data_IF_545756674533
#
_entry.id   IF_545756674533
#
_cell.length_a   1.000
_cell.length_b   1.000
_cell.length_c   1.000
_cell.angle_alpha   90.00
_cell.angle_beta   90.00
_cell.angle_gamma   90.00
#
_symmetry.space_group_name_H-M   'P 1'
#
loop_
_entity.id
_entity.type
_entity.pdbx_description
1 polymer ?
#
# COMPACT_ATOMS: atom_id res chain seq x y z
N UNK A 1 8.57 -31.26 10.31
CA UNK A 1 7.11 -30.87 10.54
C UNK A 1 7.63 -29.41 10.06
N UNK A 2 6.75 -29.18 8.35
CA UNK A 2 6.82 -27.99 7.95
C UNK A 2 5.84 -26.52 8.73
N UNK A 3 6.18 -25.91 9.48
CA UNK A 3 5.53 -25.06 9.96
C UNK A 3 5.85 -23.81 9.29
N UNK A 4 5.25 -23.41 8.20
CA UNK A 4 4.76 -22.35 7.81
C UNK A 4 3.97 -21.58 8.87
N UNK A 5 4.65 -20.55 9.62
CA UNK A 5 4.26 -19.75 10.42
C UNK A 5 2.59 -18.93 9.33
N UNK A 6 1.45 -19.32 10.17
CA UNK A 6 0.56 -18.28 9.78
C UNK A 6 0.62 -16.72 10.22
N UNK A 7 1.17 -16.56 9.19
CA UNK A 7 1.62 -14.33 9.54
C UNK A 7 0.31 -13.98 9.27
N UNK A 8 -0.96 -14.09 10.32
CA UNK A 8 -1.88 -13.45 10.51
C UNK A 8 -2.06 -12.01 10.65
N UNK A 9 -0.66 -11.16 10.74
CA UNK A 9 -0.30 -9.77 11.16
C UNK A 9 0.54 -9.05 10.49
N UNK A 10 0.75 -8.87 8.53
CA UNK A 10 1.91 -8.53 8.05
C UNK A 10 1.84 -6.81 7.92
N UNK A 11 3.21 -6.55 8.44
CA UNK A 11 3.15 -5.30 8.14
C UNK A 11 4.50 -4.98 7.06
N UNK A 12 4.48 -3.58 5.89
CA UNK A 12 5.02 -3.78 5.17
C UNK A 12 5.56 -2.55 4.58
N UNK A 13 6.82 -2.40 4.64
CA UNK A 13 7.20 -1.01 4.53
C UNK A 13 8.51 -0.73 2.60
N UNK A 14 7.88 0.83 2.19
CA UNK A 14 8.98 0.19 1.33
C UNK A 14 9.25 1.68 1.00
N UNK A 15 10.40 2.23 0.09
CA UNK A 15 10.64 3.01 -0.69
C UNK A 15 10.53 3.46 -2.28
N UNK A 16 10.05 4.50 -3.03
CA UNK A 16 10.35 4.88 -4.26
C UNK A 16 8.84 3.51 -4.49
N UNK A 17 9.43 2.37 -5.87
CA UNK A 17 8.52 1.59 -6.45
C UNK A 17 8.41 0.79 -4.97
N UNK A 18 8.76 0.40 -3.93
CA UNK A 18 8.90 -0.89 -3.21
C UNK A 18 7.81 -0.13 -2.34
N UNK A 19 7.79 1.33 -1.90
CA UNK A 19 6.71 1.97 -1.52
C UNK A 19 5.11 1.77 -2.08
N UNK A 20 5.31 1.60 -3.22
CA UNK A 20 4.37 1.34 -4.41
C UNK A 20 4.05 -0.15 -4.06
N UNK A 21 4.64 -0.76 -3.79
CA UNK A 21 4.53 -2.17 -3.48
C UNK A 21 3.84 -2.53 -2.41
N UNK A 22 3.94 -2.06 -1.40
CA UNK A 22 4.11 -1.66 -0.09
C UNK A 22 2.59 -1.61 0.10
N UNK A 23 2.13 -0.29 -0.37
CA UNK A 23 0.57 0.20 -0.43
C UNK A 23 0.13 -0.42 -1.43
N UNK A 24 0.15 -1.04 -2.78
CA UNK A 24 -0.93 -1.89 -3.32
C UNK A 24 -1.22 -3.51 -2.57
N UNK A 25 0.04 -4.08 -1.94
CA UNK A 25 -0.73 -5.08 -0.75
C UNK A 25 -1.20 -4.67 0.30
N UNK A 26 -1.17 -4.09 0.79
CA UNK A 26 -2.50 -3.35 2.07
C UNK A 26 -3.87 -3.79 1.16
N UNK A 27 -3.61 -3.31 0.27
CA UNK A 27 -5.26 -3.39 -0.44
C UNK A 27 -5.35 -4.92 -0.98
N UNK A 28 -4.60 -5.51 -1.88
CA UNK A 28 -4.83 -6.97 -1.86
C UNK A 28 -4.80 -7.73 -0.72
N UNK A 29 -3.99 -7.62 0.05
CA UNK A 29 -3.62 -9.04 0.83
C UNK A 29 -4.56 -8.57 2.48
N UNK A 30 -5.43 -8.94 2.61
CA UNK A 30 -5.89 -8.99 4.10
C UNK A 30 -5.44 -9.15 5.24
N UNK A 31 -3.92 -9.76 5.22
CA UNK A 31 -3.11 -10.05 6.18
C UNK A 31 -1.92 -8.87 6.90
N UNK A 32 -2.05 -7.92 5.52
CA UNK A 32 -1.92 -6.91 5.70
C UNK A 32 -2.31 -5.79 6.76
N UNK A 33 -1.64 -5.83 7.37
CA UNK A 33 -2.35 -4.72 8.41
C UNK A 33 -1.63 -3.19 8.52
N UNK A 34 -1.04 -3.04 8.50
CA UNK A 34 -0.02 -1.62 7.92
C UNK A 34 1.09 -1.63 6.92
N UNK A 35 0.66 -0.82 6.14
CA UNK A 35 1.87 -0.53 4.79
C UNK A 35 2.77 1.14 5.43
N UNK A 36 4.05 0.84 5.55
CA UNK A 36 4.40 2.43 5.41
C UNK A 36 5.14 2.24 3.75
N UNK A 37 4.76 3.66 3.39
CA UNK A 37 5.38 4.23 1.99
C UNK A 37 5.91 5.41 2.66
N UNK A 38 7.29 5.42 1.68
CA UNK A 38 8.33 6.54 1.34
C UNK A 38 8.61 7.02 -0.06
N UNK A 39 8.26 8.31 -0.10
CA UNK A 39 8.98 8.71 -1.96
C UNK A 39 7.62 7.81 -2.55
N UNK A 40 6.60 6.82 -2.93
CA UNK A 40 5.70 6.58 -3.00
C UNK A 40 5.14 6.94 -4.65
N UNK A 41 4.88 6.57 -5.94
CA UNK A 41 3.99 7.10 -6.41
C UNK A 41 2.58 6.12 -6.03
N UNK A 42 1.59 7.02 -6.72
CA UNK A 42 0.55 6.32 -6.48
C UNK A 42 0.07 5.11 -7.22
N UNK A 43 -1.29 4.87 -7.23
CA UNK A 43 -1.46 3.77 -8.23
C UNK A 43 -2.22 4.04 -9.39
N UNK A 44 -2.32 3.15 -10.47
CA UNK A 44 -2.70 3.95 -11.53
C UNK A 44 -4.51 3.99 -11.83
N UNK A 45 -5.28 4.89 -12.43
CA UNK A 45 -6.63 4.81 -12.62
C UNK A 45 -7.13 3.43 -12.84
N UNK A 46 -6.64 2.54 -13.36
CA UNK A 46 -6.95 1.00 -14.34
C UNK A 46 -6.89 0.30 -12.69
N UNK A 47 -5.44 0.58 -11.69
CA UNK A 47 -5.64 -0.38 -10.98
C UNK A 47 -6.67 0.07 -10.05
N UNK A 48 -6.97 1.38 -9.49
CA UNK A 48 -8.42 1.46 -8.68
C UNK A 48 -9.53 1.02 -9.74
N UNK A 49 -9.81 1.14 -10.94
CA UNK A 49 -10.88 0.62 -11.14
C UNK A 49 -11.00 -1.07 -11.16
N UNK A 50 -9.91 -1.67 -11.28
CA UNK A 50 -9.92 -3.08 -10.89
C UNK A 50 -10.09 -3.81 -9.93
N UNK A 51 -9.72 -3.03 -8.73
CA UNK A 51 -9.96 -3.26 -7.81
C UNK A 51 -11.06 -2.35 -7.11
N UNK A 52 -11.71 -1.87 -7.25
CA UNK A 52 -12.76 -1.01 -6.86
C UNK A 52 -13.46 -1.51 -5.59
N UNK A 53 -13.88 -2.80 -5.52
CA UNK A 53 -14.40 -3.66 -4.32
C UNK A 53 -13.37 -3.58 -2.91
N UNK A 54 -11.81 -3.53 -3.36
CA UNK A 54 -11.03 -3.44 -2.07
C UNK A 54 -10.38 -1.64 -1.63
N UNK A 55 -10.66 -1.06 -2.86
CA UNK A 55 -10.64 0.48 -2.55
C UNK A 55 -11.63 1.13 -1.48
N UNK A 56 -11.45 0.25 -0.36
CA UNK A 56 -12.40 0.85 0.78
C UNK A 56 -11.85 1.38 1.83
N UNK A 57 -12.62 2.24 2.36
CA UNK A 57 -11.81 2.97 4.02
C UNK A 57 -10.81 2.37 4.24
N UNK A 58 -11.27 0.99 4.97
CA UNK A 58 -10.48 0.47 5.96
C UNK A 58 -9.22 -0.21 5.06
N UNK A 59 -9.18 -0.31 3.94
CA UNK A 59 -7.98 -0.43 3.16
C UNK A 59 -7.13 0.04 3.39
N UNK A 60 -7.68 1.39 2.55
CA UNK A 60 -6.94 3.30 2.57
C UNK A 60 -6.28 3.24 3.82
N UNK A 61 -6.52 3.46 5.12
CA UNK A 61 -6.54 3.87 6.10
C UNK A 61 -5.23 2.74 7.19
N UNK A 62 -5.33 1.70 6.58
CA UNK A 62 -3.77 0.77 6.76
C UNK A 62 -2.82 1.39 6.15
N UNK A 63 -2.42 2.44 5.09
CA UNK A 63 -1.36 2.85 4.37
C UNK A 63 -0.43 4.19 4.66
N UNK A 64 0.19 4.05 5.51
CA UNK A 64 0.90 5.75 6.05
C UNK A 64 2.11 6.11 4.88
N UNK A 65 1.62 7.21 4.44
CA UNK A 65 2.18 7.93 3.55
C UNK A 65 3.36 8.92 3.69
N UNK A 66 4.52 9.00 3.64
CA UNK A 66 5.18 9.97 4.12
C UNK A 66 5.79 10.54 2.15
N UNK A 67 5.80 11.90 2.09
CA UNK A 67 6.53 12.69 0.99
C UNK A 67 7.87 13.34 1.88
N UNK A 68 9.26 13.51 1.15
CA UNK A 68 10.13 14.26 0.90
C UNK A 68 9.95 15.45 0.48
N UNK A 69 10.01 16.50 1.02
CA UNK A 69 10.15 18.13 0.68
C UNK A 69 11.07 18.19 -0.79
N UNK A 70 10.20 18.68 -1.69
CA UNK A 70 10.95 18.11 -3.43
C UNK A 70 10.85 17.06 -3.87
N UNK A 71 10.24 16.01 -3.42
CA UNK A 71 10.34 15.24 -4.02
C UNK A 71 8.82 14.63 -5.19
N UNK A 72 9.77 14.87 -6.41
CA UNK A 72 8.88 14.49 -7.50
C UNK A 72 8.05 13.12 -7.79
N UNK A 73 8.51 12.19 -7.26
CA UNK A 73 7.44 10.84 -7.29
C UNK A 73 6.71 10.99 -6.36
N UNK A 74 5.97 11.13 -5.64
CA UNK A 74 5.24 11.32 -4.56
C UNK A 74 4.06 11.94 -5.35
N UNK A 75 3.47 11.69 -6.03
CA UNK A 75 1.78 12.03 -5.94
C UNK A 75 0.97 11.13 -5.19
N UNK A 76 0.28 11.76 -4.16
CA UNK A 76 -0.45 11.42 -3.15
C UNK A 76 -1.56 10.12 -3.67
N UNK A 77 -1.47 8.87 -3.23
CA UNK A 77 -2.85 7.96 -3.71
C UNK A 77 -4.04 9.33 -3.46
N UNK A 78 -4.71 9.32 -4.72
CA UNK A 78 -5.60 9.77 -4.80
C UNK A 78 -6.92 8.86 -4.19
N UNK A 79 -6.97 9.14 -2.93
CA UNK A 79 -8.51 8.46 -2.08
C UNK A 79 -9.88 10.00 -2.98
N UNK A 80 -10.29 9.46 -3.96
CA UNK A 80 -11.20 9.52 -4.98
C UNK A 80 -12.04 10.38 -4.00
#
# INVERSE_FOLDING_TARGET
>A
MNGAGNLKNIQTAGHSLGGFHAGTQAILDSRVTSATTFNAPGVSASFMNKNSSLMTKDNLSKINSYAASGDLVSKPMSTG
#
